data_IF_647642337287
#
_entry.id   IF_647642337287
#
_cell.length_a   1.000
_cell.length_b   1.000
_cell.length_c   1.000
_cell.angle_alpha   90.00
_cell.angle_beta   90.00
_cell.angle_gamma   90.00
#
_symmetry.space_group_name_H-M   'P 1'
#
loop_
_entity.id
_entity.type
_entity.pdbx_description
1 polymer ?
#
# COMPACT_ATOMS: atom_id res chain seq x y z
N UNK A 1 14.70 -1.75 10.57
CA UNK A 1 14.28 -3.70 10.97
C UNK A 1 13.24 -3.52 11.77
N UNK A 2 12.22 -4.18 10.90
CA UNK A 2 10.77 -3.79 11.88
C UNK A 2 10.70 -5.42 12.67
N UNK A 3 11.53 -5.68 13.36
CA UNK A 3 11.24 -6.88 14.21
C UNK A 3 9.71 -7.37 15.04
N UNK A 4 9.88 -8.43 14.62
CA UNK A 4 8.48 -9.39 14.86
C UNK A 4 8.09 -8.72 16.19
N UNK A 5 6.83 -7.75 16.68
CA UNK A 5 6.38 -7.74 17.64
C UNK A 5 5.64 -5.85 17.72
N UNK A 6 6.15 -5.34 16.53
CA UNK A 6 5.44 -4.16 16.26
C UNK A 6 3.86 -4.51 15.52
N UNK A 7 3.01 -4.08 16.13
CA UNK A 7 2.07 -4.13 15.63
C UNK A 7 1.37 -3.09 14.72
N UNK A 8 1.80 -3.02 13.29
CA UNK A 8 1.62 -2.17 12.42
C UNK A 8 -0.02 -1.39 11.85
N UNK A 9 -0.42 -0.36 12.17
CA UNK A 9 -1.77 -0.59 11.33
C UNK A 9 -1.20 0.17 10.19
N UNK A 10 -1.71 -1.17 9.10
CA UNK A 10 -1.64 -0.05 7.73
C UNK A 10 -3.50 0.15 7.48
N UNK A 11 -3.53 2.07 6.93
CA UNK A 11 -4.84 2.46 6.65
C UNK A 11 -4.94 2.38 5.04
N UNK A 12 -5.48 1.60 4.65
CA UNK A 12 -5.74 1.91 3.26
C UNK A 12 -6.68 3.00 2.88
N UNK A 13 -6.31 4.07 2.28
CA UNK A 13 -7.47 5.26 2.03
C UNK A 13 -7.90 5.19 0.18
N UNK A 14 -8.89 4.80 -0.07
CA UNK A 14 -9.74 4.79 -1.30
C UNK A 14 -10.61 5.94 -1.65
N UNK A 15 -10.14 6.47 -2.88
CA UNK A 15 -11.41 7.53 -3.59
C UNK A 15 -12.13 6.19 -4.45
N UNK A 16 -13.69 6.13 -4.32
CA UNK A 16 -14.52 5.70 -5.36
C UNK A 16 -15.05 6.79 -6.45
N UNK A 17 -14.10 6.65 -7.68
CA UNK A 17 -15.46 7.51 -8.07
C UNK A 17 -16.22 6.41 -8.91
N UNK A 18 -17.99 6.35 -8.34
CA UNK A 18 -18.47 6.22 -9.25
C UNK A 18 -18.33 6.91 -11.03
N UNK A 19 -18.91 5.86 -11.54
CA UNK A 19 -18.76 5.71 -12.93
C UNK A 19 -18.79 7.15 -13.80
N UNK A 20 -17.56 7.23 -14.84
CA UNK A 20 -17.16 8.72 -15.38
C UNK A 20 -18.49 9.60 -15.90
N UNK A 21 -19.74 9.27 -15.62
CA UNK A 21 -20.71 9.57 -16.22
C UNK A 21 -21.62 10.47 -15.31
N UNK A 22 -21.55 9.93 -14.07
CA UNK A 22 -22.44 10.25 -12.43
C UNK A 22 -20.94 11.42 -11.82
N UNK A 23 -21.07 12.36 -12.20
CA UNK A 23 -20.58 13.01 -10.90
C UNK A 23 -21.09 13.46 -9.96
N UNK A 24 -20.19 12.87 -8.95
CA UNK A 24 -21.18 12.90 -7.44
C UNK A 24 -21.49 13.90 -7.00
N UNK A 25 -22.83 14.44 -6.67
CA UNK A 25 -23.46 15.44 -6.49
C UNK A 25 -22.97 16.29 -4.89
N UNK A 26 -21.89 15.40 -4.37
CA UNK A 26 -20.77 15.92 -3.37
C UNK A 26 -19.48 15.35 -4.33
N UNK A 27 -18.96 16.52 -4.46
CA UNK A 27 -17.63 16.44 -4.94
C UNK A 27 -16.50 16.34 -3.34
N UNK A 28 -16.44 15.62 -2.95
CA UNK A 28 -16.13 15.72 -1.45
C UNK A 28 -14.55 16.16 -2.29
N UNK A 29 -14.34 17.58 -1.89
CA UNK A 29 -12.89 18.07 -2.33
C UNK A 29 -11.52 17.05 -1.72
N UNK A 30 -10.75 16.52 -2.56
CA UNK A 30 -10.13 15.86 -2.11
C UNK A 30 -9.27 15.78 -0.72
N UNK A 31 -8.63 17.21 -1.15
CA UNK A 31 -7.86 17.50 -0.14
C UNK A 31 -8.70 17.69 1.19
N UNK A 32 -9.93 18.42 1.45
CA UNK A 32 -10.65 18.15 2.90
C UNK A 32 -11.03 17.00 3.52
N UNK A 33 -10.90 16.05 2.41
CA UNK A 33 -11.16 14.37 2.78
C UNK A 33 -9.81 14.10 3.31
N UNK A 34 -8.84 14.39 3.18
CA UNK A 34 -7.75 13.80 3.89
C UNK A 34 -7.41 14.79 4.90
N UNK A 35 -7.74 15.91 4.91
CA UNK A 35 -7.72 16.95 6.11
C UNK A 35 -8.52 16.09 7.12
N UNK A 36 -9.74 15.96 7.08
CA UNK A 36 -10.77 14.58 7.98
C UNK A 36 -9.70 13.52 8.55
N UNK A 37 -9.41 12.82 7.74
CA UNK A 37 -8.66 11.65 8.09
C UNK A 37 -7.62 11.83 9.16
N UNK A 38 -6.48 13.04 8.59
CA UNK A 38 -5.43 13.69 9.60
C UNK A 38 -5.98 13.32 10.75
N UNK A 39 -7.00 14.68 10.90
CA UNK A 39 -6.93 15.41 12.12
C UNK A 39 -7.61 13.82 12.85
N UNK A 40 -8.49 13.34 12.39
CA UNK A 40 -9.01 12.32 13.37
C UNK A 40 -8.17 11.61 13.46
N UNK A 41 -6.91 10.89 12.90
CA UNK A 41 -5.88 9.81 13.60
C UNK A 41 -4.84 10.42 14.37
N UNK A 42 -4.60 12.07 14.18
CA UNK A 42 -3.72 12.95 15.09
C UNK A 42 -4.23 13.03 16.41
N UNK A 43 -6.16 13.22 16.43
CA UNK A 43 -6.30 13.52 17.74
C UNK A 43 -6.54 11.79 18.27
N UNK A 44 -6.57 10.69 18.14
CA UNK A 44 -6.74 9.88 18.38
C UNK A 44 -6.15 8.57 18.41
N UNK A 45 -4.56 8.97 17.72
CA UNK A 45 -3.61 8.17 17.72
C UNK A 45 -3.14 7.66 18.72
N UNK A 46 -2.92 6.45 19.69
CA UNK A 46 -1.71 6.28 21.14
C UNK A 46 -0.52 5.61 20.40
N UNK A 47 -0.63 4.56 21.15
CA UNK A 47 0.98 4.15 20.71
C UNK A 47 1.66 3.33 19.57
N UNK A 48 0.40 2.74 19.35
CA UNK A 48 0.03 2.04 17.89
C UNK A 48 1.38 2.85 16.78
N UNK A 49 1.94 2.34 16.32
CA UNK A 49 2.77 2.83 14.69
C UNK A 49 1.44 2.48 13.71
N UNK A 50 1.30 3.67 13.03
CA UNK A 50 0.37 3.97 11.80
C UNK A 50 1.59 4.12 10.14
N UNK A 51 0.80 2.90 9.63
CA UNK A 51 1.53 3.52 8.39
C UNK A 51 0.10 3.46 6.95
N UNK A 52 0.00 4.94 6.58
CA UNK A 52 -0.62 4.55 5.15
C UNK A 52 -0.29 4.38 3.70
N UNK A 53 -0.78 4.23 3.36
CA UNK A 53 -1.07 2.92 1.79
C UNK A 53 -2.31 3.68 1.07
N UNK A 54 -2.17 3.84 -0.32
CA UNK A 54 -3.51 3.56 -1.53
C UNK A 54 -2.53 3.41 -2.81
N UNK A 55 -3.89 2.94 -3.42
CA UNK A 55 -3.51 2.73 -4.83
C UNK A 55 -3.99 3.55 -5.43
N UNK A 56 -4.18 5.20 -4.89
CA UNK A 56 -4.40 6.66 -5.63
C UNK A 56 -2.93 7.42 -5.39
N UNK A 57 -2.02 7.34 -6.68
CA UNK A 57 -1.10 7.72 -6.30
C UNK A 57 -1.31 9.39 -5.51
N UNK A 58 -2.19 9.97 -6.57
CA UNK A 58 -2.46 11.64 -5.60
C UNK A 58 -2.51 11.76 -4.12
N UNK A 59 -3.66 10.95 -3.24
CA UNK A 59 -3.39 10.48 -2.73
C UNK A 59 -3.03 10.45 -1.46
N UNK A 60 -1.33 9.54 -2.11
CA UNK A 60 -0.41 9.27 -1.43
C UNK A 60 0.70 10.41 -1.08
N UNK A 61 0.92 11.53 -2.39
CA UNK A 61 1.23 12.66 -2.29
C UNK A 61 0.81 13.88 -1.66
N UNK A 62 -0.96 13.78 -1.23
CA UNK A 62 -1.14 14.89 -0.15
C UNK A 62 -0.89 14.39 1.04
N UNK A 63 -1.14 13.14 1.58
CA UNK A 63 -0.98 12.03 2.68
C UNK A 63 0.61 12.91 3.13
N UNK A 64 1.97 12.89 1.45
CA UNK A 64 3.20 12.70 2.37
C UNK A 64 3.39 14.21 2.66
N UNK A 65 2.65 15.00 1.82
CA UNK A 65 2.78 16.41 1.75
C UNK A 65 1.83 17.18 3.23
N UNK A 66 1.30 16.68 3.67
CA UNK A 66 0.43 17.24 4.48
C UNK A 66 0.78 16.74 5.76
N UNK A 67 1.90 15.88 5.74
CA UNK A 67 2.15 15.33 7.19
C UNK A 67 3.15 14.20 6.90
N UNK A 68 3.95 14.41 8.41
CA UNK A 68 5.56 14.29 8.03
C UNK A 68 5.79 12.79 9.04
N UNK A 69 4.28 12.67 9.56
CA UNK A 69 5.08 11.32 11.56
C UNK A 69 4.85 10.11 10.82
N UNK A 70 3.68 9.81 9.68
CA UNK A 70 3.07 8.75 9.10
C UNK A 70 3.97 8.37 7.76
N UNK A 71 4.73 6.88 7.66
CA UNK A 71 4.90 5.81 7.05
C UNK A 71 3.80 6.39 5.58
N UNK A 72 4.42 6.97 4.29
CA UNK A 72 3.37 7.00 3.16
C UNK A 72 3.75 5.88 1.99
N UNK A 73 3.10 4.58 2.79
CA UNK A 73 3.33 3.35 1.02
C UNK A 73 2.45 3.43 0.10
N UNK A 74 2.75 3.16 -1.29
CA UNK A 74 2.22 2.84 -2.74
C UNK A 74 2.07 1.54 -2.76
N UNK A 75 0.33 1.27 -3.15
CA UNK A 75 0.19 -0.07 -3.66
C UNK A 75 0.36 -0.67 -4.92
N UNK A 76 0.24 -1.48 -5.27
CA UNK A 76 0.64 -1.65 -6.80
C UNK A 76 0.03 -3.26 -6.58
N UNK A 77 -0.38 -3.21 -8.26
CA UNK A 77 -1.05 -4.88 -8.43
C UNK A 77 -0.33 -5.37 -9.51
N UNK A 78 1.13 -4.41 -10.02
CA UNK A 78 1.89 -5.16 -10.64
C UNK A 78 1.45 -5.50 -12.38
N UNK A 79 1.87 -6.07 -12.92
CA UNK A 79 0.88 -7.04 -13.72
C UNK A 79 0.18 -8.40 -13.01
N UNK A 80 -1.09 -7.97 -12.82
CA UNK A 80 -2.09 -9.69 -12.69
C UNK A 80 -2.64 -9.69 -14.00
N UNK A 81 -3.28 -10.48 -13.71
CA UNK A 81 -4.13 -11.55 -14.74
C UNK A 81 -5.57 -11.37 -13.94
N UNK A 82 -5.86 -11.45 -12.81
CA UNK A 82 -6.77 -11.76 -11.63
C UNK A 82 -7.33 -10.21 -11.35
N UNK A 83 -7.06 -9.17 -11.48
CA UNK A 83 -7.57 -7.92 -11.89
C UNK A 83 -7.57 -7.14 -12.87
N UNK A 84 -8.67 -5.86 -13.25
CA UNK A 84 -8.77 -5.07 -13.86
C UNK A 84 -7.54 -3.89 -13.80
N UNK A 85 -6.69 -3.86 -14.50
CA UNK A 85 -5.83 -2.44 -14.47
C UNK A 85 -6.07 -1.52 -14.34
N UNK A 86 -6.32 -0.81 -13.24
CA UNK A 86 -6.20 0.44 -12.47
C UNK A 86 -6.38 1.53 -13.84
N UNK A 87 -6.90 2.52 -14.08
CA UNK A 87 -6.89 3.34 -15.17
C UNK A 87 -5.36 4.03 -15.19
N UNK A 88 -4.65 4.52 -13.75
CA UNK A 88 -3.08 5.73 -13.66
C UNK A 88 -2.26 3.86 -13.97
N UNK A 89 -1.50 4.38 -15.45
CA UNK A 89 -0.21 3.35 -15.41
C UNK A 89 0.70 3.51 -14.42
N UNK A 90 1.08 4.40 -13.65
CA UNK A 90 1.68 4.46 -12.21
C UNK A 90 1.38 3.03 -11.37
N UNK A 91 0.01 2.56 -11.42
CA UNK A 91 -0.13 1.18 -11.14
C UNK A 91 -0.01 -0.07 -11.37
N UNK A 92 0.19 0.63 -12.96
CA UNK A 92 -0.24 -0.91 -14.02
C UNK A 92 1.46 -1.89 -13.84
N UNK A 93 2.61 -1.18 -13.84
CA UNK A 93 3.88 -2.02 -13.27
C UNK A 93 4.24 -2.21 -12.01
N UNK A 94 5.16 -2.81 -11.48
CA UNK A 94 5.72 -2.63 -9.94
C UNK A 94 7.18 -1.76 -10.72
N UNK A 95 7.89 -1.53 -11.42
CA UNK A 95 8.80 -0.69 -11.80
C UNK A 95 8.51 0.36 -11.77
N UNK A 96 7.23 1.18 -12.42
CA UNK A 96 6.51 2.34 -12.55
C UNK A 96 6.38 3.01 -11.09
N UNK A 97 5.61 1.92 -10.28
CA UNK A 97 5.31 1.89 -8.95
C UNK A 97 6.31 2.66 -7.93
N UNK A 98 7.28 1.72 -8.34
CA UNK A 98 8.99 2.14 -7.42
C UNK A 98 9.45 3.14 -8.02
N UNK A 99 9.33 3.52 -9.38
CA UNK A 99 9.95 4.60 -9.85
C UNK A 99 9.09 6.15 -9.25
N UNK A 100 7.50 5.76 -8.98
CA UNK A 100 6.92 7.42 -8.32
C UNK A 100 7.00 7.35 -6.70
N UNK A 101 7.00 6.12 -6.36
CA UNK A 101 7.58 6.19 -4.92
C UNK A 101 9.07 6.64 -4.53
N UNK A 102 9.81 6.25 -4.97
CA UNK A 102 11.24 6.68 -4.44
C UNK A 102 11.15 8.24 -5.13
N UNK A 103 10.80 8.58 -6.17
CA UNK A 103 10.80 10.18 -6.99
C UNK A 103 10.06 11.08 -6.00
N UNK A 104 9.35 10.30 -5.33
CA UNK A 104 8.03 11.43 -4.50
C UNK A 104 8.49 11.30 -3.20
N UNK A 105 9.67 10.86 -2.82
CA UNK A 105 9.73 10.23 -1.21
C UNK A 105 9.08 9.26 -0.20
N UNK A 106 8.27 8.67 -1.07
CA UNK A 106 7.25 7.56 -0.11
C UNK A 106 8.14 6.91 0.67
N UNK A 107 7.81 6.68 1.91
CA UNK A 107 8.40 5.46 2.32
C UNK A 107 8.76 3.82 1.56
N UNK A 108 7.53 3.65 0.89
CA UNK A 108 8.05 2.01 0.37
C UNK A 108 6.64 1.59 -0.69
N UNK A 109 6.48 0.45 -0.71
CA UNK A 109 5.84 -0.01 -1.72
C UNK A 109 5.10 -1.37 -0.91
N UNK A 110 3.67 -1.37 -1.43
CA UNK A 110 3.10 -2.79 -0.82
C UNK A 110 2.82 -3.29 -2.81
N UNK A 111 3.52 -4.70 -3.26
CA UNK A 111 3.26 -5.18 -4.24
C UNK A 111 2.64 -6.21 -3.82
N UNK A 112 1.87 -6.60 -4.80
CA UNK A 112 0.65 -7.80 -4.75
C UNK A 112 1.65 -9.09 -5.35
N UNK A 113 1.09 -10.13 -4.73
CA UNK A 113 2.01 -11.35 -4.56
C UNK A 113 1.89 -12.21 -6.13
N UNK A 114 1.19 -12.03 -6.77
CA UNK A 114 0.75 -12.90 -8.20
C UNK A 114 1.89 -12.00 -8.98
N UNK A 115 2.14 -10.93 -8.45
CA UNK A 115 3.29 -9.98 -9.39
C UNK A 115 4.62 -10.72 -9.04
N UNK A 116 5.06 -10.67 -7.89
CA UNK A 116 6.10 -10.96 -6.96
C UNK A 116 6.59 -12.83 -7.33
N UNK A 117 5.19 -13.32 -7.27
CA UNK A 117 5.73 -14.83 -7.62
C UNK A 117 6.13 -14.92 -8.84
N UNK A 118 5.32 -14.09 -10.07
CA UNK A 118 5.74 -14.47 -11.13
C UNK A 118 7.25 -13.92 -11.84
N UNK A 119 7.37 -12.57 -10.77
CA UNK A 119 8.62 -11.71 -11.29
C UNK A 119 9.51 -10.90 -9.79
N UNK A 120 10.41 -11.97 -9.36
CA UNK A 120 10.96 -11.34 -7.98
C UNK A 120 12.05 -9.90 -8.54
N UNK A 121 11.78 -8.99 -9.45
CA UNK A 121 12.94 -8.75 -9.46
C UNK A 121 12.71 -7.14 -9.35
N UNK A 122 11.36 -7.04 -9.22
CA UNK A 122 10.81 -5.46 -9.08
C UNK A 122 11.21 -5.41 -7.16
N UNK A 123 10.97 -6.75 -6.71
CA UNK A 123 11.61 -6.37 -4.99
C UNK A 123 12.96 -5.86 -4.58
N UNK A 124 13.83 -6.59 -5.95
CA UNK A 124 14.92 -6.25 -5.53
C UNK A 124 15.50 -5.18 -6.00
N UNK A 125 15.09 -4.39 -6.96
CA UNK A 125 15.32 -3.02 -7.65
C UNK A 125 14.53 -2.22 -6.58
N UNK A 126 13.63 -2.41 -5.61
CA UNK A 126 12.60 -1.18 -4.44
C UNK A 126 13.41 -1.59 -3.09
N UNK A 127 14.17 -2.55 -3.04
CA UNK A 127 15.63 -3.12 -2.36
C UNK A 127 16.30 -1.96 -2.25
N UNK A 128 16.78 -1.82 -3.60
CA UNK A 128 18.11 -1.52 -3.64
C UNK A 128 18.09 0.20 -3.81
N UNK A 129 16.85 0.79 -4.14
CA UNK A 129 16.09 2.01 -3.67
C UNK A 129 15.96 2.63 -2.34
N UNK A 130 15.95 1.07 -1.16
CA UNK A 130 15.57 1.56 0.34
C UNK A 130 14.71 2.00 0.70
N UNK A 131 13.77 1.29 -0.14
CA UNK A 131 12.24 1.46 0.06
C UNK A 131 12.12 0.25 0.93
N UNK A 132 10.87 0.13 1.44
CA UNK A 132 10.44 -0.73 2.46
C UNK A 132 9.38 -1.27 1.61
N UNK A 133 9.21 -2.37 1.57
CA UNK A 133 8.38 -3.34 0.89
C UNK A 133 7.67 -4.48 1.69
N UNK A 134 6.37 -4.38 1.43
CA UNK A 134 4.97 -5.03 1.71
C UNK A 134 4.83 -6.33 0.56
N UNK A 135 4.03 -6.71 0.77
CA UNK A 135 3.33 -7.96 -0.07
C UNK A 135 1.87 -8.08 0.31
N UNK A 136 1.10 -8.28 -0.46
CA UNK A 136 -0.41 -8.29 -0.27
C UNK A 136 -1.15 -9.28 -1.20
N UNK A 137 -2.09 -10.00 -1.43
CA UNK A 137 -3.13 -10.82 -2.56
C UNK A 137 -3.69 -12.09 -1.87
N UNK A 138 -4.04 -12.34 -2.51
CA UNK A 138 -4.77 -13.91 -2.41
C UNK A 138 -3.70 -15.25 -1.97
N UNK A 139 -2.75 -15.20 -2.68
CA UNK A 139 -1.54 -16.29 -2.74
C UNK A 139 -1.32 -16.47 -1.44
N UNK A 140 -1.12 -15.18 -0.41
CA UNK A 140 -0.75 -15.40 1.25
C UNK A 140 -1.98 -15.70 2.05
N UNK A 141 -2.79 -16.76 1.61
CA UNK A 141 -3.50 -18.02 2.39
C UNK A 141 -3.06 -18.78 2.94
N UNK A 142 -1.99 -18.83 1.72
CA UNK A 142 -1.16 -20.51 2.08
C UNK A 142 -0.29 -20.05 2.93
N UNK A 143 0.29 -20.73 4.25
CA UNK A 143 1.46 -20.68 5.39
C UNK A 143 2.82 -20.65 4.63
N UNK A 144 2.84 -21.58 3.41
CA UNK A 144 3.83 -21.65 2.37
C UNK A 144 4.38 -20.26 1.65
N UNK A 145 3.30 -19.86 1.42
CA UNK A 145 3.67 -18.28 0.41
C UNK A 145 4.10 -17.15 1.57
N UNK A 146 3.46 -17.44 2.56
CA UNK A 146 3.60 -16.08 3.64
C UNK A 146 5.08 -16.62 4.31
N UNK A 147 5.24 -17.79 4.41
CA UNK A 147 6.78 -18.31 4.71
C UNK A 147 8.01 -17.52 3.68
N UNK A 148 7.69 -17.94 2.64
CA UNK A 148 8.18 -18.09 1.30
C UNK A 148 8.82 -16.49 1.09
N UNK A 149 7.66 -15.73 1.32
CA UNK A 149 8.21 -13.90 1.28
C UNK A 149 8.82 -13.79 1.98
N UNK A 150 8.41 -13.88 3.41
CA UNK A 150 9.18 -13.79 4.77
C UNK A 150 10.69 -14.02 4.73
N UNK A 151 10.83 -15.48 3.95
CA UNK A 151 12.29 -15.58 4.01
C UNK A 151 13.33 -14.78 2.68
N UNK A 152 12.41 -14.50 1.45
CA UNK A 152 12.83 -13.47 0.56
C UNK A 152 13.45 -11.78 1.19
N UNK A 153 13.07 -11.57 2.28
CA UNK A 153 13.28 -10.71 2.84
C UNK A 153 11.98 -9.16 2.73
N UNK A 154 11.11 -9.28 2.85
CA UNK A 154 10.12 -8.15 2.69
C UNK A 154 9.54 -8.16 3.86
N UNK A 155 9.61 -6.68 4.27
CA UNK A 155 9.59 -6.29 5.86
C UNK A 155 8.01 -6.27 6.23
N UNK A 156 7.09 -6.74 5.44
CA UNK A 156 5.76 -7.09 5.98
C UNK A 156 4.97 -7.99 5.08
N UNK A 157 4.17 -8.82 5.14
CA UNK A 157 3.33 -9.44 4.64
C UNK A 157 2.05 -9.26 4.76
N UNK A 158 1.00 -9.05 4.37
CA UNK A 158 -0.55 -8.66 4.41
C UNK A 158 -1.36 -9.50 3.87
N UNK A 159 -2.11 -10.22 4.99
CA UNK A 159 -2.80 -11.30 4.55
C UNK A 159 -3.89 -11.52 5.80
N UNK A 160 -5.09 -12.13 5.37
CA UNK A 160 -6.34 -12.48 6.37
C UNK A 160 -5.79 -13.77 7.06
N UNK A 161 -5.78 -13.73 8.69
CA UNK A 161 -5.95 -14.96 9.63
C UNK A 161 -7.42 -15.11 9.90
N UNK A 162 -7.97 -15.68 9.14
CA UNK A 162 -9.46 -16.10 9.95
C UNK A 162 -8.82 -17.39 10.43
N UNK A 163 -8.51 -17.14 11.99
CA UNK A 163 -8.48 -18.07 12.98
C UNK A 163 -10.17 -18.59 13.69
N UNK A 164 -10.60 -19.48 13.57
CA UNK A 164 -12.01 -20.05 14.23
C UNK A 164 -11.01 -20.68 15.23
N UNK A 165 -11.58 -19.76 16.35
CA UNK A 165 -11.23 -20.33 17.98
C UNK A 165 -11.86 -21.62 17.81
N UNK A 166 -11.34 -22.69 17.93
CA UNK A 166 -11.38 -24.32 18.10
C UNK A 166 -10.82 -23.91 19.77
#
# INVERSE_FOLDING_TARGET
MYRYGIIVFLLQISFFYLNAEEECEFPLERNDYIDNILKVLLNNVGRRQIMFSSFDPDTCLMLKMKQNRFHVLFLTQGKSQRYIAYMDRRTQSSEAAILFAFSNKLSGIVFHSEDMLSNIQPFHYAKAKKLVCFVWGNDLDSAKNIDHFTRLGFDGVIYDRYRRAT
#
